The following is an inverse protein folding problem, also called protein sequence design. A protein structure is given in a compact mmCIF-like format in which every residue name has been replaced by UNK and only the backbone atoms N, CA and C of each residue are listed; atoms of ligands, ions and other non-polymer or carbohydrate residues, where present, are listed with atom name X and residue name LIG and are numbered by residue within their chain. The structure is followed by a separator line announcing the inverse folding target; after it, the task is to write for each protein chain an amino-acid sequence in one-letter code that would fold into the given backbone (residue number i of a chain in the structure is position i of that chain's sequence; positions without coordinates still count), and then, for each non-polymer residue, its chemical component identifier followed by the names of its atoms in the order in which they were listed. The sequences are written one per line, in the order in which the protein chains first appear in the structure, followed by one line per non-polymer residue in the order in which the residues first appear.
data_IF_544601647712
#
_entry.id   IF_544601647712
#
_cell.length_a   1.000
_cell.length_b   1.000
_cell.length_c   1.000
_cell.angle_alpha   90.00
_cell.angle_beta   90.00
_cell.angle_gamma   90.00
#
_symmetry.space_group_name_H-M   'P 1'
#
loop_
_entity.id
_entity.type
_entity.pdbx_description
1 polymer ?
#
# COMPACT_ATOMS: atom_id res chain seq x y z
N UNK A 1 -25.21 -12.04 -43.65
CA UNK A 1 -24.85 -11.66 -42.32
C UNK A 1 -24.87 -10.09 -41.99
N UNK A 2 -23.93 -9.61 -42.86
CA UNK A 2 -23.99 -8.12 -42.10
C UNK A 2 -25.37 -6.90 -42.65
N UNK A 3 -26.04 -7.67 -43.69
CA UNK A 3 -27.28 -6.95 -43.82
C UNK A 3 -28.60 -7.12 -42.75
N UNK A 4 -28.51 -8.39 -42.33
CA UNK A 4 -29.15 -8.53 -40.84
C UNK A 4 -28.89 -7.79 -39.39
N UNK A 5 -27.78 -7.66 -39.34
CA UNK A 5 -27.22 -6.82 -38.71
C UNK A 5 -27.65 -5.32 -38.40
N UNK A 6 -27.80 -4.33 -39.86
CA UNK A 6 -27.97 -3.60 -40.11
C UNK A 6 -29.66 -2.92 -39.67
N UNK A 7 -30.36 -3.86 -40.04
CA UNK A 7 -31.92 -4.08 -40.18
C UNK A 7 -32.38 -3.85 -38.12
N UNK A 8 -31.89 -4.07 -37.32
CA UNK A 8 -32.04 -4.45 -36.06
C UNK A 8 -31.68 -3.29 -35.43
N UNK A 9 -30.56 -2.46 -36.07
CA UNK A 9 -30.27 -0.65 -35.62
C UNK A 9 -31.18 0.04 -35.98
N UNK A 10 -32.08 -0.38 -36.34
CA UNK A 10 -33.07 0.83 -36.53
C UNK A 10 -33.89 1.09 -36.00
N UNK A 11 -34.29 0.66 -35.08
CA UNK A 11 -35.50 0.58 -33.95
C UNK A 11 -34.44 1.48 -32.51
N UNK A 12 -33.24 1.31 -32.52
CA UNK A 12 -32.53 2.02 -31.30
C UNK A 12 -32.90 3.27 -31.38
N UNK A 13 -33.59 4.39 -30.47
CA UNK A 13 -33.61 5.46 -30.36
C UNK A 13 -32.21 6.25 -30.29
N UNK A 14 -31.90 7.21 -31.14
CA UNK A 14 -30.43 8.10 -30.70
C UNK A 14 -30.30 8.18 -28.76
N UNK A 15 -31.32 8.26 -28.05
CA UNK A 15 -31.68 8.72 -26.58
C UNK A 15 -30.90 7.17 -26.04
N UNK A 16 -31.49 6.20 -26.36
CA UNK A 16 -31.40 4.95 -26.24
C UNK A 16 -29.28 4.63 -26.23
N UNK A 17 -29.10 4.85 -27.29
CA UNK A 17 -27.75 4.46 -27.84
C UNK A 17 -26.99 5.64 -26.68
N UNK A 18 -27.15 6.73 -26.33
CA UNK A 18 -26.85 7.57 -25.62
C UNK A 18 -26.89 7.04 -23.90
N UNK A 19 -28.11 6.90 -23.67
CA UNK A 19 -28.36 6.52 -22.12
C UNK A 19 -27.30 4.92 -21.57
N UNK A 20 -27.27 4.31 -22.68
CA UNK A 20 -26.33 3.24 -22.65
C UNK A 20 -24.77 3.56 -22.85
N UNK A 21 -24.54 4.84 -22.96
CA UNK A 21 -22.76 5.47 -22.46
C UNK A 21 -22.65 5.04 -21.09
N UNK A 22 -21.20 4.09 -20.86
CA UNK A 22 -20.85 4.49 -19.46
C UNK A 22 -20.25 5.66 -18.67
N UNK A 23 -20.73 7.11 -19.15
CA UNK A 23 -20.03 8.13 -18.84
C UNK A 23 -21.42 9.31 -19.04
N UNK A 24 -20.93 10.34 -18.50
CA UNK A 24 -22.12 11.72 -17.74
C UNK A 24 -21.91 11.90 -19.46
N UNK A 25 -23.21 12.00 -19.60
CA UNK A 25 -22.95 13.43 -21.40
C UNK A 25 -24.49 14.26 -21.04
N UNK A 26 -23.60 15.36 -21.53
CA UNK A 26 -24.43 16.73 -21.55
C UNK A 26 -24.26 17.44 -23.15
N UNK A 27 -25.50 17.97 -23.97
CA UNK A 27 -25.33 19.20 -24.57
C UNK A 27 -25.51 20.25 -24.00
N UNK A 28 -25.02 21.26 -25.10
CA UNK A 28 -24.72 22.83 -24.18
C UNK A 28 -24.88 23.48 -24.80
N UNK A 29 -26.03 24.60 -24.95
CA UNK A 29 -25.57 25.65 -25.72
C UNK A 29 -24.29 26.54 -25.57
N UNK A 30 -24.53 27.49 -26.58
CA UNK A 30 -23.41 28.91 -26.81
C UNK A 30 -23.69 29.52 -25.40
N UNK A 31 -24.43 29.60 -24.58
CA UNK A 31 -24.90 30.15 -23.22
C UNK A 31 -24.59 28.99 -21.72
N UNK A 32 -24.09 27.68 -21.78
CA UNK A 32 -23.57 26.59 -21.70
C UNK A 32 -24.48 26.32 -20.80
N UNK A 33 -26.01 26.26 -21.07
CA UNK A 33 -27.29 25.93 -20.81
C UNK A 33 -27.37 24.12 -21.12
N UNK A 34 -27.52 23.40 -20.07
CA UNK A 34 -27.66 21.66 -20.44
C UNK A 34 -29.18 21.86 -21.43
N UNK A 35 -28.73 21.38 -22.46
CA UNK A 35 -29.95 21.56 -23.37
C UNK A 35 -30.48 19.48 -23.12
N UNK A 36 -29.36 18.95 -23.15
CA UNK A 36 -30.15 17.11 -22.66
C UNK A 36 -28.85 16.75 -21.70
N UNK A 37 -28.81 15.74 -21.35
CA UNK A 37 -28.48 14.82 -20.62
C UNK A 37 -28.88 13.00 -20.52
N UNK A 38 -27.62 12.29 -20.56
CA UNK A 38 -27.84 10.46 -20.45
C UNK A 38 -28.15 10.16 -19.35
N UNK A 39 -29.16 9.36 -19.03
CA UNK A 39 -29.74 8.80 -18.14
C UNK A 39 -28.40 8.56 -16.78
N UNK A 40 -27.14 8.04 -17.06
CA UNK A 40 -26.06 8.09 -16.51
C UNK A 40 -25.58 9.77 -15.32
N UNK A 41 -26.22 10.49 -16.59
CA UNK A 41 -25.55 11.74 -15.71
C UNK A 41 -27.09 12.00 -14.60
N UNK A 42 -28.45 11.14 -14.93
CA UNK A 42 -29.83 11.66 -14.10
C UNK A 42 -29.28 11.15 -12.70
N UNK A 43 -29.15 10.20 -12.95
CA UNK A 43 -28.80 9.12 -11.96
C UNK A 43 -27.60 9.73 -10.95
N UNK A 44 -26.74 10.51 -11.16
CA UNK A 44 -25.43 11.01 -9.95
C UNK A 44 -25.60 12.35 -10.16
N UNK A 45 -26.41 13.02 -10.75
CA UNK A 45 -26.92 14.88 -11.03
C UNK A 45 -28.03 15.17 -10.65
N UNK A 46 -28.64 14.37 -10.87
CA UNK A 46 -30.35 14.34 -11.13
C UNK A 46 -30.60 15.55 -12.25
N UNK A 47 -31.80 16.17 -12.47
CA UNK A 47 -32.06 16.92 -14.29
C UNK A 47 -31.45 17.93 -13.82
N UNK A 48 -30.55 18.02 -15.02
CA UNK A 48 -29.74 19.04 -14.98
C UNK A 48 -30.12 20.03 -16.25
N UNK A 49 -31.11 19.87 -17.44
CA UNK A 49 -31.70 20.56 -18.19
C UNK A 49 -32.77 21.80 -18.04
N UNK A 50 -31.76 22.79 -18.81
CA UNK A 50 -31.87 24.45 -18.87
C UNK A 50 -31.69 24.85 -17.31
N UNK A 51 -30.40 24.12 -16.95
CA UNK A 51 -29.40 24.62 -16.05
C UNK A 51 -28.14 25.10 -16.89
N UNK A 52 -27.46 25.99 -16.17
CA UNK A 52 -25.81 26.44 -16.38
C UNK A 52 -25.27 25.19 -16.05
N UNK A 53 -24.69 24.44 -16.76
CA UNK A 53 -23.45 23.63 -16.67
C UNK A 53 -22.39 23.92 -15.25
N UNK A 54 -21.84 24.83 -15.31
CA UNK A 54 -20.93 25.37 -14.10
C UNK A 54 -21.76 25.26 -12.57
N UNK A 55 -23.51 25.45 -12.57
CA UNK A 55 -23.74 25.52 -11.53
C UNK A 55 -24.32 24.06 -11.34
N UNK A 56 -24.66 23.53 -12.12
CA UNK A 56 -24.32 21.63 -12.03
C UNK A 56 -23.37 20.80 -11.59
N UNK A 57 -22.32 21.36 -12.20
CA UNK A 57 -21.20 20.48 -12.05
C UNK A 57 -19.99 20.86 -10.77
N UNK A 58 -20.14 22.38 -10.39
CA UNK A 58 -19.42 23.23 -9.64
C UNK A 58 -19.70 23.78 -8.79
N UNK A 59 -21.07 24.00 -8.25
CA UNK A 59 -21.67 24.56 -7.64
C UNK A 59 -21.79 25.78 -7.84
N UNK A 60 -21.07 26.14 -8.45
CA UNK A 60 -20.70 27.86 -8.69
C UNK A 60 -21.49 28.59 -9.16
N UNK A 61 -21.99 30.31 -9.32
CA UNK A 61 -22.53 31.32 -10.30
C UNK A 61 -21.89 31.90 -11.29
N UNK A 62 -20.57 31.50 -11.11
CA UNK A 62 -19.74 31.70 -12.15
C UNK A 62 -19.10 30.68 -13.31
N UNK A 63 -19.09 31.63 -14.36
CA UNK A 63 -18.14 30.22 -15.63
C UNK A 63 -17.01 29.74 -15.44
N UNK A 64 -16.91 28.77 -15.49
CA UNK A 64 -14.85 28.18 -14.87
C UNK A 64 -13.94 29.11 -16.48
N UNK A 65 -13.30 29.02 -15.45
CA UNK A 65 -11.78 30.09 -16.25
C UNK A 65 -11.10 29.53 -17.55
N UNK A 66 -11.14 28.02 -17.51
CA UNK A 66 -10.50 27.40 -18.85
C UNK A 66 -11.39 26.56 -19.29
N UNK A 67 -12.54 26.99 -18.97
CA UNK A 67 -14.37 26.12 -19.87
C UNK A 67 -13.51 25.37 -20.97
N UNK A 68 -13.76 24.33 -21.42
CA UNK A 68 -13.42 22.90 -22.32
C UNK A 68 -14.22 23.65 -23.66
N UNK A 69 -15.72 23.22 -23.36
CA UNK A 69 -16.79 24.03 -23.84
C UNK A 69 -17.02 25.35 -24.79
N UNK A 70 -16.44 26.02 -23.87
CA UNK A 70 -16.09 27.68 -24.76
C UNK A 70 -15.74 27.31 -25.34
N UNK A 71 -14.24 26.88 -25.43
CA UNK A 71 -13.18 27.00 -26.40
C UNK A 71 -13.59 26.18 -27.60
N UNK A 72 -14.49 25.38 -27.47
CA UNK A 72 -15.11 24.30 -28.51
C UNK A 72 -16.01 25.23 -29.17
N UNK A 73 -16.51 26.16 -28.43
CA UNK A 73 -17.59 26.96 -29.25
C UNK A 73 -16.94 28.23 -29.51
N UNK A 74 -15.90 28.73 -29.41
CA UNK A 74 -14.67 29.49 -30.08
C UNK A 74 -13.99 28.90 -31.59
N UNK A 75 -13.61 27.97 -31.56
CA UNK A 75 -12.86 27.11 -33.17
C UNK A 75 -13.39 26.14 -33.17
N UNK A 76 -14.25 25.73 -33.08
CA UNK A 76 -15.08 24.57 -33.77
C UNK A 76 -13.79 23.18 -33.53
N UNK A 77 -13.42 22.77 -32.38
CA UNK A 77 -12.40 21.77 -32.71
C UNK A 77 -13.17 20.81 -31.07
N UNK A 78 -12.40 19.75 -31.12
CA UNK A 78 -12.16 18.92 -29.55
C UNK A 78 -11.44 19.60 -29.01
N UNK A 79 -12.17 19.51 -27.36
CA UNK A 79 -10.63 19.86 -26.08
C UNK A 79 -11.28 18.88 -25.47
N UNK A 80 -9.98 18.02 -24.66
CA UNK A 80 -9.65 17.88 -23.37
C UNK A 80 -9.33 18.33 -22.70
N UNK A 81 -10.01 18.18 -21.00
CA UNK A 81 -9.34 18.89 -19.61
C UNK A 81 -9.44 17.82 -18.82
N UNK A 82 -8.78 18.39 -17.64
CA UNK A 82 -9.00 17.25 -16.30
C UNK A 82 -9.99 18.55 -15.74
N UNK A 83 -11.54 17.51 -14.94
CA UNK A 83 -11.80 18.44 -13.93
C UNK A 83 -12.39 18.03 -12.69
N UNK A 84 -12.12 18.49 -11.40
CA UNK A 84 -12.55 17.74 -10.23
C UNK A 84 -14.25 18.62 -10.10
N UNK A 85 -15.07 17.21 -10.32
CA UNK A 85 -15.96 17.25 -10.51
C UNK A 85 -16.68 17.08 -8.50
N UNK A 86 -17.99 17.72 -7.92
CA UNK A 86 -18.51 17.63 -7.25
C UNK A 86 -20.07 16.24 -7.67
N UNK A 87 -20.29 15.41 -6.94
CA UNK A 87 -21.47 14.53 -7.75
C UNK A 87 -22.56 15.21 -6.16
N UNK A 88 -23.47 14.59 -6.32
CA UNK A 88 -24.96 15.16 -5.92
C UNK A 88 -24.55 14.23 -3.86
N UNK A 89 -23.97 12.83 -4.14
CA UNK A 89 -24.07 12.44 -2.52
C UNK A 89 -22.51 12.46 -1.97
N UNK A 90 -21.75 14.32 -2.55
CA UNK A 90 -20.89 14.82 -1.68
C UNK A 90 -19.05 13.91 -2.18
N UNK A 91 -19.65 13.29 -3.09
CA UNK A 91 -17.96 12.59 -3.37
C UNK A 91 -17.31 13.60 -4.44
N UNK A 92 -15.56 13.56 -4.35
CA UNK A 92 -15.35 14.24 -5.24
C UNK A 92 -14.55 13.45 -6.10
N UNK A 93 -14.60 13.52 -7.55
CA UNK A 93 -14.29 12.59 -8.37
C UNK A 93 -13.75 13.43 -9.64
N UNK A 94 -12.17 12.90 -9.72
CA UNK A 94 -11.26 13.67 -11.33
C UNK A 94 -12.15 12.98 -12.25
N UNK A 95 -12.30 14.05 -13.10
CA UNK A 95 -12.40 13.50 -14.55
C UNK A 95 -12.30 13.91 -15.62
N UNK A 96 -12.09 13.42 -17.12
CA UNK A 96 -11.38 13.41 -18.14
C UNK A 96 -12.64 13.91 -18.78
N UNK A 97 -12.59 15.53 -19.19
CA UNK A 97 -13.71 15.95 -20.00
C UNK A 97 -13.32 16.06 -21.72
N UNK A 98 -14.21 15.64 -22.47
CA UNK A 98 -14.20 15.82 -23.49
C UNK A 98 -15.40 16.62 -23.60
N UNK A 99 -14.65 17.70 -25.15
CA UNK A 99 -16.00 18.53 -25.68
C UNK A 99 -15.82 18.66 -27.26
N UNK A 100 -16.68 18.31 -27.76
CA UNK A 100 -17.14 18.42 -29.19
C UNK A 100 -18.28 19.16 -29.96
N UNK A 101 -17.67 19.93 -31.08
CA UNK A 101 -18.72 20.76 -31.51
C UNK A 101 -20.23 19.77 -32.19
N UNK A 102 -21.17 19.72 -32.05
CA UNK A 102 -22.01 19.82 -33.10
C UNK A 102 -22.58 20.90 -34.05
N UNK A 103 -22.85 20.36 -35.23
CA UNK A 103 -22.75 21.62 -36.16
C UNK A 103 -24.00 21.51 -36.77
N UNK A 104 -24.82 23.21 -37.38
CA UNK A 104 -25.80 23.36 -37.74
C UNK A 104 -25.36 23.11 -39.54
N UNK A 105 -26.51 23.08 -40.32
CA UNK A 105 -26.49 22.43 -41.41
C UNK A 105 -25.71 23.43 -42.50
N UNK A 106 -25.20 24.85 -41.63
CA UNK A 106 -24.61 25.60 -42.81
C UNK A 106 -23.30 25.69 -42.07
N UNK A 107 -22.83 24.77 -41.27
CA UNK A 107 -21.21 24.60 -40.55
C UNK A 107 -21.08 25.53 -39.33
N UNK A 108 -22.16 25.97 -38.96
CA UNK A 108 -21.66 26.88 -37.83
C UNK A 108 -22.05 26.29 -35.97
N UNK A 109 -21.39 26.10 -35.47
CA UNK A 109 -21.26 25.44 -33.52
C UNK A 109 -22.68 26.02 -33.65
N UNK A 110 -23.62 24.97 -33.51
CA UNK A 110 -24.77 25.05 -32.66
C UNK A 110 -25.01 24.52 -31.63
N UNK A 111 -24.35 23.78 -31.03
CA UNK A 111 -24.22 22.93 -29.94
C UNK A 111 -23.14 22.19 -29.61
N UNK A 112 -22.72 22.30 -27.96
CA UNK A 112 -21.81 20.84 -27.96
C UNK A 112 -22.00 19.92 -26.75
N UNK A 113 -21.19 19.36 -27.34
CA UNK A 113 -21.51 17.81 -26.69
C UNK A 113 -20.38 17.76 -25.51
N UNK A 114 -20.30 17.46 -24.21
CA UNK A 114 -19.72 16.93 -22.94
C UNK A 114 -19.72 16.23 -22.22
N UNK A 115 -18.80 15.21 -22.58
CA UNK A 115 -18.76 13.76 -22.22
C UNK A 115 -17.81 13.81 -21.04
N UNK A 116 -17.94 13.34 -19.82
CA UNK A 116 -16.98 13.09 -18.79
C UNK A 116 -16.97 11.85 -18.50
N UNK A 117 -15.45 11.35 -18.29
CA UNK A 117 -15.34 9.74 -17.58
C UNK A 117 -14.44 9.75 -16.09
N UNK A 118 -15.42 9.45 -15.48
CA UNK A 118 -14.51 9.22 -14.27
C UNK A 118 -13.04 8.28 -14.28
N UNK A 119 -11.39 8.58 -13.90
CA UNK A 119 -10.39 8.41 -13.84
C UNK A 119 -10.07 7.63 -12.95
N UNK A 120 -10.54 8.01 -11.77
CA UNK A 120 -10.07 7.42 -10.31
C UNK A 120 -9.77 6.32 -10.06
N UNK A 121 -10.03 5.31 -10.60
CA UNK A 121 -9.76 4.13 -10.51
C UNK A 121 -8.52 4.01 -11.55
N UNK A 122 -8.38 4.17 -12.66
CA UNK A 122 -7.27 4.39 -13.58
C UNK A 122 -6.13 4.74 -12.79
N UNK A 123 -6.52 6.21 -12.50
CA UNK A 123 -5.30 7.07 -11.31
C UNK A 123 -5.02 5.98 -10.12
N UNK A 124 -5.91 5.41 -10.03
CA UNK A 124 -5.07 4.58 -8.40
C UNK A 124 -4.40 3.47 -8.88
N UNK A 125 -4.73 2.75 -10.51
CA UNK A 125 -4.32 1.84 -10.49
C UNK A 125 -3.20 2.10 -11.05
N UNK A 126 -3.00 3.46 -11.66
CA UNK A 126 -1.60 3.96 -12.21
C UNK A 126 -0.67 4.73 -11.04
N UNK A 127 -1.09 4.40 -10.42
CA UNK A 127 -0.62 5.46 -8.81
C UNK A 127 0.77 4.13 -8.04
N UNK A 128 -0.57 2.74 -7.92
CA UNK A 128 0.26 1.76 -7.23
C UNK A 128 1.05 0.80 -8.14
N UNK A 129 0.70 1.26 -9.63
CA UNK A 129 1.85 0.63 -10.48
C UNK A 129 3.54 1.64 -10.32
N UNK A 130 3.46 2.64 -10.42
CA UNK A 130 4.45 3.68 -9.92
C UNK A 130 5.15 3.04 -8.59
N UNK A 131 4.27 3.08 -7.40
CA UNK A 131 4.71 2.98 -6.25
C UNK A 131 5.61 1.49 -6.57
N UNK A 132 4.93 0.55 -7.08
CA UNK A 132 5.58 -0.82 -6.78
C UNK A 132 6.52 -0.82 -7.71
N UNK A 133 6.94 -0.29 -8.78
CA UNK A 133 7.87 0.16 -9.34
C UNK A 133 8.88 0.95 -8.68
N UNK A 134 8.75 1.83 -8.29
CA UNK A 134 9.76 2.39 -6.81
C UNK A 134 10.33 1.54 -6.23
N UNK A 135 9.41 0.80 -5.63
CA UNK A 135 9.59 -0.55 -4.40
C UNK A 135 10.73 -1.51 -5.47
N UNK A 136 10.32 -1.77 -6.14
CA UNK A 136 11.21 -2.95 -7.45
C UNK A 136 12.74 -1.96 -7.15
N UNK A 137 12.88 -0.79 -7.69
CA UNK A 137 14.28 -0.07 -7.75
C UNK A 137 15.11 -0.21 -6.42
N UNK A 138 14.18 0.07 -5.62
CA UNK A 138 14.74 -0.16 -4.04
C UNK A 138 15.15 -1.37 -3.12
N UNK A 139 14.16 -2.22 -3.82
CA UNK A 139 14.78 -3.86 -3.31
C UNK A 139 16.17 -4.37 -4.71
N UNK A 140 16.16 -4.07 -5.94
CA UNK A 140 17.07 -3.73 -6.64
C UNK A 140 18.18 -3.30 -6.47
N UNK A 141 18.47 -2.43 -6.09
CA UNK A 141 19.60 -1.69 -5.21
C UNK A 141 19.84 -2.08 -3.90
N UNK A 142 18.98 -2.86 -2.71
CA UNK A 142 19.29 -3.33 -1.76
C UNK A 142 20.04 -4.87 -2.01
N UNK A 143 19.58 -5.52 -2.91
CA UNK A 143 19.86 -6.88 -3.44
C UNK A 143 21.23 -6.76 -4.00
N UNK A 144 21.71 -5.72 -5.26
CA UNK A 144 23.25 -5.43 -5.49
C UNK A 144 24.05 -5.20 -4.12
N UNK A 145 23.73 -4.19 -3.14
CA UNK A 145 24.40 -3.99 -2.20
C UNK A 145 24.76 -5.19 -1.34
N UNK A 146 23.71 -6.10 -1.33
CA UNK A 146 24.19 -7.42 -0.54
C UNK A 146 24.89 -8.27 -1.03
N UNK A 147 25.17 -8.08 -2.53
CA UNK A 147 26.22 -8.69 -3.44
C UNK A 147 27.27 -8.55 -3.20
N UNK A 148 27.70 -6.98 -3.53
CA UNK A 148 28.97 -6.90 -3.26
C UNK A 148 29.26 -7.15 -2.03
N UNK A 149 28.45 -6.76 -0.69
CA UNK A 149 28.55 -7.39 0.61
C UNK A 149 29.29 -8.71 0.65
N UNK A 150 28.48 -9.58 -0.22
CA UNK A 150 28.99 -10.97 -0.65
C UNK A 150 30.71 -11.25 -1.02
N UNK A 151 30.44 -10.62 -2.30
CA UNK A 151 31.95 -10.49 -2.76
C UNK A 151 33.45 -9.91 -2.05
N UNK A 152 32.90 -8.61 -0.72
CA UNK A 152 33.80 -8.10 -0.44
C UNK A 152 33.98 -8.88 1.45
N UNK A 153 33.29 -9.74 1.50
CA UNK A 153 33.16 -10.93 2.66
C UNK A 153 33.95 -12.33 1.86
N UNK A 154 33.83 -12.60 0.96
CA UNK A 154 35.03 -13.42 0.25
C UNK A 154 36.38 -12.67 0.06
N UNK A 155 36.47 -11.49 -0.83
CA UNK A 155 37.68 -11.37 -0.48
C UNK A 155 38.41 -11.09 0.25
N UNK A 156 38.39 -10.99 1.90
CA UNK A 156 38.61 -10.98 3.00
C UNK A 156 38.70 -12.03 3.50
N UNK A 157 38.31 -13.10 3.60
CA UNK A 157 38.35 -14.61 3.68
C UNK A 157 39.66 -14.57 2.78
N UNK A 158 39.86 -14.93 1.50
CA UNK A 158 40.78 -15.00 0.49
C UNK A 158 42.39 -14.52 0.94
N UNK A 159 42.10 -13.11 1.62
CA UNK A 159 43.23 -12.54 2.09
C UNK A 159 43.67 -12.55 2.96
N UNK A 160 43.10 -12.97 4.00
CA UNK A 160 43.32 -13.63 5.24
C UNK A 160 43.79 -15.16 5.37
N UNK A 161 43.21 -16.16 4.18
CA UNK A 161 43.72 -17.26 3.98
C UNK A 161 45.24 -17.21 3.38
N UNK A 162 45.52 -16.19 2.47
CA UNK A 162 46.95 -16.19 2.09
C UNK A 162 47.55 -15.78 2.72
N UNK A 163 47.33 -14.95 3.58
CA UNK A 163 48.73 -14.32 4.87
C UNK A 163 48.60 -15.05 5.72
N UNK A 164 47.66 -15.89 5.78
CA UNK A 164 48.15 -17.10 6.94
C UNK A 164 47.06 -16.01 8.36
N UNK A 165 46.46 -15.59 8.28
CA UNK A 165 45.33 -14.61 9.21
C UNK A 165 44.07 -14.81 9.35
N UNK A 166 44.29 -15.87 10.43
CA UNK A 166 42.95 -16.35 10.62
C UNK A 166 41.48 -15.72 11.81
N UNK A 167 42.03 -14.88 11.91
CA UNK A 167 41.82 -13.17 12.10
C UNK A 167 40.87 -12.69 11.50
N UNK A 168 41.21 -12.21 9.99
CA UNK A 168 41.23 -11.89 9.12
C UNK A 168 40.51 -12.92 8.50
N UNK A 169 40.04 -14.15 8.18
CA UNK A 169 39.28 -15.01 7.51
C UNK A 169 38.12 -14.92 8.30
N UNK A 170 37.99 -14.94 9.23
CA UNK A 170 36.88 -15.08 10.67
C UNK A 170 36.16 -14.24 10.51
N UNK A 171 36.60 -12.24 10.48
CA UNK A 171 36.03 -11.60 9.95
C UNK A 171 35.40 -11.14 8.37
N UNK A 172 35.64 -11.93 7.32
CA UNK A 172 35.35 -11.87 6.24
C UNK A 172 34.06 -12.72 6.21
N UNK A 173 34.28 -14.10 7.14
CA UNK A 173 33.05 -15.19 7.02
C UNK A 173 31.93 -14.35 8.05
N UNK A 174 32.44 -13.68 8.64
CA UNK A 174 31.04 -13.20 9.66
C UNK A 174 30.31 -12.10 8.53
N UNK A 175 31.01 -11.17 7.98
CA UNK A 175 30.64 -10.62 6.69
C UNK A 175 29.70 -10.94 5.67
N UNK A 176 30.31 -12.02 5.35
CA UNK A 176 29.77 -13.00 4.19
C UNK A 176 28.46 -13.63 4.84
N UNK A 177 28.35 -14.36 5.94
CA UNK A 177 27.46 -14.80 6.79
C UNK A 177 26.00 -14.01 6.76
N UNK A 178 26.48 -12.60 7.54
CA UNK A 178 25.58 -11.57 7.63
C UNK A 178 24.54 -11.17 6.11
N UNK A 179 25.61 -11.35 5.17
CA UNK A 179 24.51 -10.59 4.29
C UNK A 179 23.81 -11.99 3.19
N UNK A 180 24.24 -13.60 3.73
CA UNK A 180 23.45 -14.45 3.15
C UNK A 180 22.35 -14.64 4.39
N UNK A 181 22.74 -14.25 5.09
CA UNK A 181 21.20 -14.39 6.11
C UNK A 181 19.76 -13.69 5.78
N UNK A 182 20.48 -11.90 5.48
CA UNK A 182 19.52 -10.95 4.89
C UNK A 182 19.26 -10.93 3.45
N UNK A 183 20.49 -11.89 2.57
CA UNK A 183 18.94 -12.13 1.63
C UNK A 183 18.21 -12.90 1.01
N UNK A 184 18.54 -14.09 2.66
CA UNK A 184 17.45 -15.28 2.67
C UNK A 184 16.01 -14.81 3.28
N UNK A 185 16.54 -13.60 4.38
CA UNK A 185 15.26 -12.88 4.64
C UNK A 185 14.44 -11.76 3.54
N UNK A 186 15.01 -11.10 3.09
CA UNK A 186 14.59 -10.29 1.94
C UNK A 186 13.36 -11.10 0.95
N UNK A 187 14.76 -12.63 0.32
CA UNK A 187 13.85 -13.38 -0.86
C UNK A 187 12.56 -14.36 0.25
N UNK A 188 12.62 -14.60 1.28
CA UNK A 188 11.22 -14.98 2.23
C UNK A 188 9.85 -14.41 2.03
N UNK A 189 10.64 -12.84 2.59
CA UNK A 189 9.91 -11.37 2.55
C UNK A 189 8.79 -11.62 1.07
N UNK A 190 9.59 -11.29 0.10
CA UNK A 190 9.05 -11.04 -1.14
C UNK A 190 8.35 -12.61 -1.84
N UNK A 191 8.88 -13.72 -1.42
CA UNK A 191 7.91 -14.76 -1.58
C UNK A 191 6.51 -14.98 -0.77
N UNK A 192 6.45 -14.24 0.22
CA UNK A 192 5.29 -14.26 1.02
C UNK A 192 4.45 -13.14 0.42
N UNK A 193 4.96 -11.54 -0.29
CA UNK A 193 4.07 -11.20 -0.58
C UNK A 193 3.64 -11.44 -1.54
N UNK A 194 4.43 -12.35 -2.33
CA UNK A 194 3.87 -12.40 -4.01
C UNK A 194 2.79 -13.37 -4.21
N UNK A 195 3.00 -14.70 -3.05
CA UNK A 195 1.85 -16.16 -3.17
C UNK A 195 0.50 -15.43 -2.66
N UNK A 196 -0.29 -15.85 -3.27
CA UNK A 196 -1.67 -16.24 -2.37
C UNK A 196 -1.61 -17.61 -2.17
N UNK A 197 -1.29 -17.67 -0.71
CA UNK A 197 -1.07 -18.74 0.20
C UNK A 197 -2.17 -18.81 1.30
N UNK A 198 -2.97 -19.70 1.01
CA UNK A 198 -4.08 -20.03 1.99
C UNK A 198 -3.62 -20.25 3.08
N UNK A 199 -3.96 -19.74 4.14
CA UNK A 199 -3.58 -20.16 5.70
C UNK A 199 -4.04 -21.57 6.27
N UNK A 200 -2.86 -22.01 6.49
CA UNK A 200 -3.18 -23.43 7.13
C UNK A 200 -3.72 -23.39 8.64
N UNK A 201 -4.96 -23.19 8.97
CA UNK A 201 -5.37 -22.78 10.36
C UNK A 201 -5.61 -24.16 11.28
N UNK A 202 -5.15 -23.97 12.15
CA UNK A 202 -4.94 -25.62 13.34
C UNK A 202 -5.02 -24.89 14.65
N UNK A 203 -5.62 -25.48 15.22
CA UNK A 203 -5.86 -25.46 16.69
C UNK A 203 -4.03 -25.44 17.31
N UNK A 204 -3.77 -24.54 18.02
CA UNK A 204 -2.05 -24.39 18.63
C UNK A 204 -2.27 -23.54 19.98
N UNK A 205 -1.58 -23.82 20.96
CA UNK A 205 -1.05 -23.13 22.29
C UNK A 205 -0.32 -21.85 21.89
N UNK A 206 -1.01 -20.47 21.57
CA UNK A 206 0.14 -19.56 21.52
C UNK A 206 0.93 -19.29 22.15
N UNK A 207 1.49 -19.27 23.52
CA UNK A 207 2.76 -19.14 24.21
C UNK A 207 3.60 -20.07 23.67
N UNK A 208 3.28 -21.34 23.05
CA UNK A 208 4.20 -22.35 22.59
C UNK A 208 4.52 -22.25 21.32
N UNK A 209 3.77 -21.09 20.58
CA UNK A 209 4.45 -20.21 19.13
C UNK A 209 5.52 -18.88 19.50
N UNK A 210 5.14 -18.48 20.22
CA UNK A 210 5.70 -17.50 21.03
C UNK A 210 7.16 -17.85 21.80
N UNK A 211 7.45 -18.90 22.13
CA UNK A 211 8.39 -19.51 22.83
C UNK A 211 9.39 -19.79 22.10
N UNK A 212 8.92 -20.95 20.47
CA UNK A 212 9.41 -21.39 19.73
C UNK A 212 10.10 -20.28 18.90
N UNK A 213 9.30 -19.16 18.91
CA UNK A 213 10.03 -18.11 18.29
C UNK A 213 10.91 -17.19 18.94
N UNK A 214 10.89 -17.00 20.45
CA UNK A 214 11.67 -16.11 20.80
C UNK A 214 13.28 -16.89 21.24
N UNK A 215 13.36 -18.61 21.06
CA UNK A 215 14.32 -19.33 20.88
C UNK A 215 15.21 -19.26 19.64
N UNK A 216 14.14 -18.88 18.82
CA UNK A 216 15.11 -18.54 17.32
C UNK A 216 16.26 -17.50 17.40
N UNK A 217 15.77 -16.74 18.07
CA UNK A 217 16.43 -15.33 18.53
C UNK A 217 17.67 -15.50 19.56
N UNK A 218 17.83 -16.11 20.60
CA UNK A 218 18.13 -16.04 21.84
C UNK A 218 19.59 -16.40 21.56
N UNK A 219 20.21 -17.28 19.93
CA UNK A 219 21.52 -16.73 20.10
C UNK A 219 21.97 -15.38 19.40
N UNK A 220 20.90 -15.03 18.85
CA UNK A 220 21.94 -13.18 18.23
C UNK A 220 21.68 -12.32 19.25
N UNK A 221 20.30 -12.18 20.46
CA UNK A 221 20.10 -11.56 21.16
C UNK A 221 21.36 -11.51 22.20
N UNK A 222 22.05 -12.55 22.44
CA UNK A 222 23.26 -12.66 23.46
C UNK A 222 24.79 -12.28 22.29
N UNK A 223 24.90 -12.96 21.15
CA UNK A 223 25.67 -12.14 20.60
C UNK A 223 26.01 -10.79 20.43
N UNK A 224 24.50 -9.90 20.80
CA UNK A 224 24.91 -8.48 20.74
C UNK A 224 24.49 -8.22 22.10
N UNK A 225 24.80 -8.58 23.25
CA UNK A 225 24.75 -8.48 24.93
C UNK A 225 23.49 -7.96 24.75
N UNK A 226 22.60 -8.40 24.36
CA UNK A 226 20.76 -7.84 24.79
C UNK A 226 19.99 -8.74 25.22
N UNK A 227 19.19 -8.15 26.43
CA UNK A 227 18.76 -9.23 27.05
C UNK A 227 17.06 -9.55 26.39
N UNK A 228 16.91 -10.48 25.85
CA UNK A 228 15.36 -11.25 25.33
C UNK A 228 14.98 -11.78 26.23
N UNK A 229 13.80 -11.56 26.64
CA UNK A 229 12.90 -12.01 27.95
C UNK A 229 11.91 -12.16 27.27
N UNK A 230 11.38 -13.44 27.70
CA UNK A 230 9.74 -14.23 27.45
C UNK A 230 8.79 -14.36 28.47
N UNK A 231 8.00 -13.73 28.45
CA UNK A 231 6.92 -13.68 29.03
C UNK A 231 5.65 -14.17 29.10
N UNK A 232 5.06 -15.65 29.22
CA UNK A 232 4.29 -16.12 28.31
C UNK A 232 3.28 -16.76 29.40
N UNK A 233 1.80 -16.96 29.26
CA UNK A 233 0.73 -17.19 29.68
C UNK A 233 0.23 -18.61 29.22
N UNK A 234 0.53 -19.38 30.19
CA UNK A 234 0.44 -21.27 29.40
C UNK A 234 -0.98 -21.51 29.75
N UNK A 235 -1.79 -20.59 29.97
CA UNK A 235 -3.07 -20.62 30.34
C UNK A 235 -4.35 -20.47 29.07
N UNK A 236 -4.22 -19.46 28.28
CA UNK A 236 -4.56 -19.42 27.11
C UNK A 236 -4.74 -20.36 26.31
N UNK A 237 -6.32 -20.98 25.75
CA UNK A 237 -6.30 -21.85 25.53
C UNK A 237 -5.92 -22.19 23.96
N UNK A 238 -6.25 -23.24 23.12
CA UNK A 238 -6.17 -23.82 22.02
C UNK A 238 -6.95 -22.99 21.20
N UNK A 239 -5.86 -21.73 20.46
CA UNK A 239 -6.61 -21.26 19.05
C UNK A 239 -6.58 -21.67 17.96
N UNK A 240 -7.26 -21.18 16.73
CA UNK A 240 -7.01 -21.37 15.33
C UNK A 240 -6.25 -20.57 14.72
N UNK A 241 -4.92 -21.02 14.20
CA UNK A 241 -4.03 -20.48 13.78
C UNK A 241 -3.40 -21.27 13.26
N UNK A 242 -2.67 -20.02 11.70
CA UNK A 242 -1.59 -20.61 11.01
C UNK A 242 -0.35 -20.41 11.73
N UNK A 243 -0.07 -21.11 12.41
CA UNK A 243 1.30 -21.20 13.25
C UNK A 243 2.59 -21.20 12.30
N UNK A 244 2.92 -21.60 11.28
CA UNK A 244 4.02 -20.67 10.67
C UNK A 244 3.67 -19.01 10.30
N UNK A 245 2.96 -18.94 9.77
CA UNK A 245 2.76 -17.21 9.05
C UNK A 245 2.89 -16.62 11.27
N UNK A 246 1.85 -17.00 12.01
CA UNK A 246 2.38 -16.79 13.46
C UNK A 246 3.75 -16.12 13.90
N UNK A 247 4.65 -17.31 13.41
CA UNK A 247 6.17 -17.26 13.87
C UNK A 247 6.48 -16.16 12.80
N UNK A 248 6.35 -16.14 11.77
CA UNK A 248 7.07 -15.29 10.91
C UNK A 248 6.29 -13.85 11.06
N UNK A 249 5.73 -13.56 11.96
CA UNK A 249 5.11 -12.31 12.03
C UNK A 249 5.27 -11.73 13.68
N UNK A 250 5.62 -12.29 14.63
CA UNK A 250 6.72 -12.87 15.81
C UNK A 250 8.48 -11.79 15.14
N UNK A 251 8.89 -13.17 14.49
CA UNK A 251 10.02 -12.81 13.69
C UNK A 251 10.13 -11.68 13.43
N UNK A 252 9.39 -11.15 12.03
CA UNK A 252 9.62 -9.89 11.91
C UNK A 252 9.81 -8.99 12.87
N UNK A 253 8.78 -9.01 13.86
CA UNK A 253 9.01 -7.60 15.01
C UNK A 253 9.70 -7.66 16.21
N UNK A 254 10.74 -9.20 16.57
CA UNK A 254 11.60 -9.69 17.15
C UNK A 254 12.57 -9.19 16.49
N UNK A 255 12.98 -8.85 15.13
CA UNK A 255 14.19 -8.72 14.24
C UNK A 255 13.87 -7.09 14.57
N UNK A 256 12.81 -6.43 14.08
CA UNK A 256 13.30 -5.06 14.28
C UNK A 256 13.43 -4.47 15.60
N UNK A 257 13.25 -5.18 16.65
CA UNK A 257 13.43 -4.53 18.26
C UNK A 257 14.98 -4.73 18.16
N UNK A 258 15.56 -5.86 18.05
CA UNK A 258 17.19 -6.20 17.89
C UNK A 258 17.88 -5.14 17.24
N UNK A 259 17.08 -4.60 16.07
CA UNK A 259 17.99 -4.00 15.32
C UNK A 259 17.70 -2.27 15.91
N UNK A 260 16.23 -2.07 16.39
CA UNK A 260 16.22 -0.80 16.76
C UNK A 260 17.15 -0.58 18.01
N UNK A 261 17.79 -1.52 18.77
CA UNK A 261 18.57 -1.90 20.16
C UNK A 261 19.79 -1.47 19.39
N UNK A 262 20.33 -2.16 18.27
CA UNK A 262 21.76 -2.13 17.69
C UNK A 262 21.84 -0.89 17.62
N UNK A 263 20.99 -0.36 16.74
CA UNK A 263 21.08 0.99 16.50
C UNK A 263 21.51 2.52 17.52
N UNK A 264 20.23 2.15 18.44
CA UNK A 264 20.20 2.83 20.01
C UNK A 264 22.06 3.02 20.16
N UNK A 265 22.38 4.05 19.87
CA UNK A 265 23.98 4.20 20.59
C UNK A 265 23.92 5.08 22.37
N UNK A 266 22.55 5.59 22.46
CA UNK A 266 22.36 6.53 23.63
C UNK A 266 22.15 5.41 24.59
N UNK A 267 21.96 4.10 24.73
CA UNK A 267 21.80 3.50 26.09
C UNK A 267 22.87 2.88 26.39
N UNK A 268 23.25 2.22 27.54
CA UNK A 268 24.21 1.26 27.29
C UNK A 268 23.72 -0.23 27.52
N UNK A 269 22.41 -0.42 27.87
CA UNK A 269 21.78 -1.78 28.02
C UNK A 269 20.46 -1.67 27.37
N UNK A 270 20.55 -2.86 26.55
CA UNK A 270 19.08 -3.29 25.47
C UNK A 270 18.28 -4.80 26.14
N UNK A 271 16.91 -4.41 25.91
CA UNK A 271 15.89 -5.17 26.35
C UNK A 271 15.13 -5.31 25.26
N UNK A 272 14.42 -6.75 24.70
CA UNK A 272 13.68 -7.24 24.16
C UNK A 272 12.66 -8.07 24.87
N UNK A 273 11.71 -7.76 24.96
CA UNK A 273 10.14 -8.57 25.83
C UNK A 273 9.68 -8.98 24.38
N UNK A 274 9.09 -10.18 25.07
CA UNK A 274 7.94 -10.62 23.88
C UNK A 274 6.53 -11.16 25.17
N UNK A 275 5.73 -10.91 24.81
CA UNK A 275 4.55 -11.40 25.86
C UNK A 275 4.08 -12.26 24.98
N UNK A 276 2.88 -13.33 25.23
CA UNK A 276 1.96 -13.83 25.07
C UNK A 276 0.74 -13.99 26.33
N UNK A 277 -0.48 -13.00 25.92
CA UNK A 277 -1.21 -13.07 27.38
C UNK A 277 -2.82 -13.06 26.77
N UNK A 278 -3.76 -12.95 28.18
CA UNK A 278 -4.96 -12.23 27.52
C UNK A 278 -4.67 -11.25 27.37
N UNK A 279 -5.52 -10.33 26.40
CA UNK A 279 -5.89 -9.03 26.12
C UNK A 279 -7.00 -8.48 27.27
N UNK A 280 -8.28 -9.71 26.67
CA UNK A 280 -9.54 -9.56 27.59
C UNK A 280 -10.01 -11.32 27.51
N UNK A 281 -11.66 -10.77 27.91
CA UNK A 281 -12.08 -12.32 28.07
C UNK A 281 -12.19 -12.81 26.77
N UNK A 282 -12.18 -12.11 25.21
CA UNK A 282 -12.28 -13.52 24.01
C UNK A 282 -11.24 -13.29 23.27
N UNK A 283 -10.19 -12.19 23.67
CA UNK A 283 -9.00 -12.43 22.52
C UNK A 283 -7.93 -12.17 23.68
N UNK A 284 -6.65 -12.68 22.95
CA UNK A 284 -5.16 -12.76 23.91
C UNK A 284 -4.89 -12.04 22.44
N UNK A 285 -3.63 -11.31 23.02
CA UNK A 285 -2.21 -10.88 22.38
C UNK A 285 -1.02 -11.22 22.29
N UNK A 286 -0.04 -10.81 21.32
CA UNK A 286 1.39 -10.86 21.35
C UNK A 286 1.82 -9.64 21.38
N UNK A 287 2.98 -9.17 22.27
CA UNK A 287 3.44 -8.22 22.30
C UNK A 287 4.59 -8.05 22.14
N UNK A 288 5.99 -7.08 21.68
CA UNK A 288 7.19 -7.27 21.20
C UNK A 288 7.21 -5.87 21.95
N UNK A 289 8.29 -5.57 22.79
CA UNK A 289 8.52 -4.32 23.35
C UNK A 289 10.49 -4.33 23.14
N UNK A 290 10.43 -3.08 23.02
CA UNK A 290 12.00 -2.79 22.46
C UNK A 290 12.28 -1.42 23.85
N UNK A 291 13.07 -1.56 24.19
CA UNK A 291 14.12 -0.13 25.27
C UNK A 291 14.34 0.95 24.26
N UNK A 292 14.96 0.69 22.84
CA UNK A 292 15.08 2.13 22.11
C UNK A 292 14.98 2.86 21.99
N UNK A 293 15.52 3.86 20.75
CA UNK A 293 15.16 5.00 20.30
C UNK A 293 13.28 5.74 20.22
N UNK A 294 13.15 4.77 20.17
CA UNK A 294 11.42 5.13 19.65
C UNK A 294 11.01 4.97 18.17
N UNK A 295 9.93 6.40 17.99
CA UNK A 295 9.69 6.61 16.82
C UNK A 295 8.80 7.74 16.61
N UNK A 296 8.75 8.75 16.25
CA UNK A 296 8.24 10.28 15.71
C UNK A 296 7.14 9.35 15.56
N UNK A 297 5.80 10.66 15.83
CA UNK A 297 4.71 10.45 14.97
C UNK A 297 4.88 10.10 13.88
N UNK A 298 5.37 11.47 12.60
CA UNK A 298 5.88 11.24 11.30
C UNK A 298 6.28 9.71 10.50
N UNK A 299 7.14 8.67 11.44
CA UNK A 299 7.95 7.56 11.52
C UNK A 299 6.45 6.97 11.41
N UNK A 300 5.83 6.72 12.57
CA UNK A 300 4.60 5.88 12.77
C UNK A 300 3.38 5.86 11.77
N UNK A 301 3.13 7.47 11.64
CA UNK A 301 2.09 6.60 10.39
C UNK A 301 2.03 6.06 9.47
N UNK A 302 3.42 6.14 8.60
CA UNK A 302 3.64 5.53 7.10
C UNK A 302 4.35 4.13 7.85
N UNK A 303 4.50 3.51 8.84
CA UNK A 303 5.43 2.53 9.11
C UNK A 303 4.52 0.91 8.57
N UNK A 304 3.20 1.24 7.71
CA UNK A 304 2.76 -0.04 7.05
C UNK A 304 3.00 0.15 5.61
N UNK A 305 2.99 1.48 5.38
CA UNK A 305 2.87 1.48 3.92
C UNK A 305 4.68 0.28 3.43
N UNK A 306 4.19 -0.04 1.95
CA UNK A 306 4.64 -0.66 1.00
C UNK A 306 6.14 0.12 1.17
N UNK A 307 6.96 -0.94 1.36
CA UNK A 307 8.64 -0.43 1.33
C UNK A 307 9.04 0.52 2.06
N UNK A 308 8.45 1.27 3.11
CA UNK A 308 8.78 2.58 3.77
C UNK A 308 9.75 1.96 5.01
N UNK A 309 10.84 2.74 5.09
CA UNK A 309 12.08 2.26 5.61
C UNK A 309 12.71 3.75 6.13
N UNK A 310 12.71 3.57 7.57
CA UNK A 310 13.47 4.92 8.16
C UNK A 310 15.32 4.39 8.09
N UNK A 311 15.43 3.37 7.74
CA UNK A 311 16.59 2.18 7.29
C UNK A 311 17.79 3.28 6.37
N UNK A 312 17.62 3.83 5.61
CA UNK A 312 18.53 4.16 4.27
C UNK A 312 18.37 2.42 3.60
N UNK A 313 19.45 2.64 3.08
CA UNK A 313 19.80 1.33 2.08
C UNK A 313 19.69 -0.01 2.91
N UNK A 314 19.83 -0.09 4.04
CA UNK A 314 20.01 -1.11 4.88
C UNK A 314 18.67 -1.89 5.45
N UNK A 315 17.28 -1.61 4.79
CA UNK A 315 16.06 -1.53 5.12
C UNK A 315 14.51 -1.59 4.07
N UNK A 316 14.30 -3.00 3.74
CA UNK A 316 13.59 -3.37 2.62
C UNK A 316 12.08 -2.87 2.53
N UNK A 317 11.88 -1.84 3.91
CA UNK A 317 10.71 -2.04 4.40
C UNK A 317 9.31 -3.02 4.49
N UNK A 318 9.74 -4.35 4.16
CA UNK A 318 8.60 -5.43 3.74
C UNK A 318 8.49 -6.05 5.20
N UNK A 319 9.25 -6.36 6.11
CA UNK A 319 9.37 -6.84 7.32
C UNK A 319 7.76 -6.51 8.26
N UNK A 320 7.13 -5.34 8.22
CA UNK A 320 6.04 -4.58 8.89
C UNK A 320 4.57 -4.93 8.32
N UNK A 321 4.97 -4.59 6.73
CA UNK A 321 3.81 -5.06 5.77
C UNK A 321 3.46 -6.47 6.01
N UNK A 322 4.50 -7.28 5.81
CA UNK A 322 4.01 -8.80 6.50
C UNK A 322 3.69 -9.50 7.61
N UNK A 323 3.88 -8.34 8.33
CA UNK A 323 3.42 -8.66 10.05
C UNK A 323 2.12 -8.37 9.65
N UNK A 324 1.72 -7.16 9.50
CA UNK A 324 0.32 -6.50 8.78
C UNK A 324 -0.59 -7.52 8.50
N UNK A 325 0.28 -8.00 7.20
CA UNK A 325 -0.89 -8.90 5.95
C UNK A 325 -0.83 -10.11 7.03
N UNK A 326 -0.45 -10.70 8.10
CA UNK A 326 -0.61 -11.76 8.38
C UNK A 326 -1.55 -11.65 9.59
N UNK A 327 -1.55 -10.50 10.51
CA UNK A 327 -2.59 -10.13 11.35
C UNK A 327 -3.75 -9.85 10.74
N UNK A 328 -3.91 -9.23 9.46
CA UNK A 328 -5.00 -8.80 9.08
C UNK A 328 -5.56 -10.72 8.44
N UNK A 329 -5.16 -11.12 7.87
CA UNK A 329 -5.24 -12.62 7.61
C UNK A 329 -5.71 -13.58 8.78
N UNK A 330 -5.96 -13.46 9.84
CA UNK A 330 -5.81 -13.78 11.20
C UNK A 330 -7.27 -12.87 12.04
N UNK A 331 -7.61 -11.81 11.02
CA UNK A 331 -8.75 -11.23 11.48
C UNK A 331 -8.51 -10.48 12.92
N UNK A 332 -7.33 -10.46 12.86
CA UNK A 332 -6.62 -9.33 14.50
C UNK A 332 -6.67 -7.96 13.96
N UNK A 333 -6.14 -7.52 14.94
CA UNK A 333 -5.67 -5.86 14.54
C UNK A 333 -4.32 -5.79 15.81
N UNK A 334 -3.30 -4.56 14.79
CA UNK A 334 -2.02 -4.35 15.10
C UNK A 334 -2.09 -3.17 16.11
N UNK A 335 -1.87 -2.82 17.56
CA UNK A 335 -1.05 -1.31 18.06
C UNK A 335 0.01 -1.33 17.83
N UNK A 336 0.28 0.19 18.20
CA UNK A 336 1.99 0.61 17.90
C UNK A 336 1.68 1.56 19.10
N UNK A 337 2.52 1.37 20.24
CA UNK A 337 3.02 2.00 21.32
C UNK A 337 4.20 2.61 21.12
N UNK A 338 4.53 3.70 21.24
CA UNK A 338 6.12 4.47 20.54
C UNK A 338 6.38 5.76 20.69
N UNK A 339 7.58 6.00 21.78
CA UNK A 339 7.83 7.54 22.12
C UNK A 339 9.53 7.74 21.27
N UNK A 340 10.10 8.76 20.86
CA UNK A 340 11.25 9.39 20.86
C UNK A 340 11.98 9.35 22.54
N UNK A 341 13.29 8.39 22.35
CA UNK A 341 13.48 7.71 23.19
C UNK A 341 13.47 7.08 24.22
N UNK A 342 11.61 5.94 24.35
CA UNK A 342 11.57 5.27 25.37
C UNK A 342 11.45 3.75 25.04
N UNK A 343 11.47 3.64 23.29
CA UNK A 343 11.02 2.43 22.86
C UNK A 343 9.82 2.21 21.68
N UNK A 344 9.70 1.15 21.63
CA UNK A 344 9.11 0.76 20.67
C UNK A 344 7.88 -0.50 21.34
N UNK A 345 6.63 -0.51 21.59
CA UNK A 345 5.72 -1.42 21.61
C UNK A 345 5.04 -1.75 20.62
N UNK A 346 4.67 -3.00 19.66
CA UNK A 346 4.03 -3.67 18.78
C UNK A 346 2.95 -4.47 19.57
N UNK A 347 1.78 -4.49 19.59
CA UNK A 347 0.51 -5.83 20.04
C UNK A 347 -0.37 -6.08 18.93
N UNK A 348 -0.22 -7.41 18.98
CA UNK A 348 -1.38 -7.92 17.88
C UNK A 348 -2.00 -8.62 18.85
N UNK A 349 -3.51 -8.65 18.46
CA UNK A 349 -4.90 -8.97 18.64
C UNK A 349 -5.25 -9.96 18.04
N UNK A 350 -5.50 -10.91 18.86
CA UNK A 350 -6.18 -12.24 18.23
C UNK A 350 -7.55 -12.63 18.88
N UNK A 351 -8.91 -13.12 18.15
CA UNK A 351 -9.42 -14.33 18.48
C UNK A 351 -9.46 -15.26 19.28
N UNK A 352 -9.65 -15.49 20.43
CA UNK A 352 -9.42 -16.95 21.32
C UNK A 352 -10.71 -18.27 20.32
#
# INVERSE_FOLDING_TARGET
MQQLAYSQFHDLTFKSVLDALPCYLTIQDVNLNILFVNQTFLNDFGDGVGQSCYKVFQGTEHKCRQCPVQKTFIDGKVHIAEETILLKDGTVNQMIVYSAPLFDLVGNVSAVIKMLTNVNMIKDVQKELVTLGQSFAVLTHDLKNMLEGLEGGAYVIDEGIKDNDMGLARKGWHILRKNITEISRVTQNILYSSKKRDPKFQKTKPHEVARRTVELFQEKANTLEFQLVSQLNPVIPLTTMDSPSIIRMLSNLIWNALEACDKDKRKTSHSVIVRADYYDKNHYMYEVEDNAGGMDEDTRSHLFEEFFSTKGDAGTGLGLMVADRIVRHHKGKIEILTRPGAGTLFRTIFKI
#
